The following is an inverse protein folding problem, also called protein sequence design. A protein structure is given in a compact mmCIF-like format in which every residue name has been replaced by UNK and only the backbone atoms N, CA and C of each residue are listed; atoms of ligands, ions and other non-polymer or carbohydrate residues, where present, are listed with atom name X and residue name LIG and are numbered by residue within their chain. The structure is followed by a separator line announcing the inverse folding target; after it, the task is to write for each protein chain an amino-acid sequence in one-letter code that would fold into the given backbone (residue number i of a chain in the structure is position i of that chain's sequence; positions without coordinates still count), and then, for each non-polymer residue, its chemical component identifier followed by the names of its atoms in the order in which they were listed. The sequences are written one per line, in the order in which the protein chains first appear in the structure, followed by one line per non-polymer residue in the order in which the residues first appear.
data_IF_946103149241
#
_entry.id   IF_946103149241
#
_cell.length_a   1.000
_cell.length_b   1.000
_cell.length_c   1.000
_cell.angle_alpha   90.00
_cell.angle_beta   90.00
_cell.angle_gamma   90.00
#
_symmetry.space_group_name_H-M   'P 1'
#
loop_
_entity.id
_entity.type
_entity.pdbx_description
1 polymer ?
#
# COMPACT_ATOMS: atom_id res chain seq x y z
N UNK A 1 -14.62 6.93 -17.02
CA UNK A 1 -14.52 5.65 -17.38
C UNK A 1 -12.89 5.61 -16.73
N UNK A 2 -13.35 4.15 -15.94
CA UNK A 2 -12.18 3.71 -15.75
C UNK A 2 -11.38 3.07 -16.57
N UNK A 3 -9.96 3.67 -16.76
CA UNK A 3 -9.17 2.79 -17.55
C UNK A 3 -9.11 1.45 -17.35
N UNK A 4 -8.58 0.90 -18.24
CA UNK A 4 -8.22 -0.69 -18.58
C UNK A 4 -7.41 -1.53 -17.70
N UNK A 5 -6.75 -0.94 -17.24
CA UNK A 5 -5.33 -1.45 -16.09
C UNK A 5 -6.27 -1.46 -14.83
N UNK A 6 -7.36 -0.96 -14.59
CA UNK A 6 -8.15 -1.04 -13.55
C UNK A 6 -8.61 -2.18 -13.45
N UNK A 7 -9.36 -2.78 -14.25
CA UNK A 7 -10.15 -3.68 -14.94
C UNK A 7 -9.51 -5.04 -14.55
N UNK A 8 -8.07 -5.24 -14.68
CA UNK A 8 -6.86 -6.28 -14.48
C UNK A 8 -6.79 -6.61 -12.91
N UNK A 9 -6.91 -5.18 -12.35
CA UNK A 9 -6.40 -5.11 -11.09
C UNK A 9 -7.35 -6.09 -9.99
N UNK A 10 -8.66 -5.43 -10.27
CA UNK A 10 -10.19 -6.28 -9.99
C UNK A 10 -10.39 -7.85 -10.12
N UNK A 11 -10.18 -8.55 -11.55
CA UNK A 11 -10.21 -9.45 -11.35
C UNK A 11 -9.20 -10.59 -11.33
N UNK A 12 -8.50 -10.15 -10.53
CA UNK A 12 -7.44 -11.24 -9.36
C UNK A 12 -7.33 -11.01 -8.49
N UNK A 13 -7.80 -10.64 -7.79
CA UNK A 13 -8.37 -10.31 -6.14
C UNK A 13 -8.96 -10.45 -5.44
N UNK A 14 -9.58 -11.42 -5.33
CA UNK A 14 -10.97 -11.87 -4.05
C UNK A 14 -9.90 -12.05 -2.71
N UNK A 15 -10.17 -11.38 -1.71
CA UNK A 15 -8.97 -12.64 -0.59
C UNK A 15 -10.48 -13.39 -0.17
N UNK A 16 -9.90 -14.77 -0.07
CA UNK A 16 -10.90 -15.72 0.38
C UNK A 16 -10.18 -16.22 1.76
N UNK A 17 -10.56 -16.47 3.06
CA UNK A 17 -10.12 -17.51 3.92
C UNK A 17 -10.38 -18.27 3.49
N UNK A 18 -10.32 -19.61 3.42
CA UNK A 18 -10.72 -20.83 3.77
C UNK A 18 -11.06 -21.75 3.15
N UNK A 19 -10.30 -22.78 2.23
CA UNK A 19 -10.60 -24.12 1.82
C UNK A 19 -10.58 -24.11 0.90
N UNK A 20 -10.34 -24.94 0.02
CA UNK A 20 -10.46 -26.19 -0.98
C UNK A 20 -11.60 -25.45 -1.69
N UNK A 21 -11.08 -25.03 -2.55
CA UNK A 21 -12.06 -25.05 -4.31
C UNK A 21 -11.19 -24.86 -5.17
N UNK A 22 -10.11 -25.65 -6.03
CA UNK A 22 -9.41 -25.57 -7.36
C UNK A 22 -10.05 -26.73 -8.24
N UNK A 23 -11.53 -26.26 -8.80
CA UNK A 23 -11.35 -27.15 -9.69
C UNK A 23 -12.79 -26.04 -10.59
N UNK A 24 -12.36 -26.59 -12.03
CA UNK A 24 -13.05 -25.65 -13.06
C UNK A 24 -13.08 -24.29 -12.95
N UNK A 25 -11.97 -23.60 -13.39
CA UNK A 25 -12.13 -22.67 -14.80
C UNK A 25 -11.67 -23.63 -16.11
N UNK A 26 -12.60 -23.33 -16.67
CA UNK A 26 -12.62 -23.97 -18.13
C UNK A 26 -11.71 -22.77 -18.98
N UNK A 27 -10.35 -23.16 -19.32
CA UNK A 27 -9.79 -21.69 -19.54
C UNK A 27 -9.53 -21.87 -21.62
N UNK A 28 -10.82 -22.09 -21.73
CA UNK A 28 -10.49 -22.26 -23.71
C UNK A 28 -11.50 -21.26 -23.87
N UNK A 29 -11.26 -19.99 -23.98
CA UNK A 29 -11.68 -18.96 -24.96
C UNK A 29 -10.73 -18.71 -25.91
N UNK A 30 -10.90 -19.11 -27.21
CA UNK A 30 -10.61 -19.19 -28.60
C UNK A 30 -11.18 -17.57 -28.94
N UNK A 31 -10.26 -16.79 -29.08
CA UNK A 31 -10.65 -15.41 -29.78
C UNK A 31 -9.77 -15.58 -30.87
N UNK A 32 -10.24 -16.01 -31.80
CA UNK A 32 -9.53 -15.38 -33.65
C UNK A 32 -8.10 -16.38 -33.28
N UNK A 33 -7.89 -17.46 -33.07
CA UNK A 33 -6.83 -18.38 -33.61
C UNK A 33 -5.44 -18.18 -33.36
N UNK A 34 -5.20 -17.36 -32.58
CA UNK A 34 -3.70 -17.12 -31.17
C UNK A 34 -4.13 -17.76 -30.34
N UNK A 35 -3.60 -18.42 -30.15
CA UNK A 35 -3.08 -19.27 -28.48
C UNK A 35 -2.96 -18.53 -27.91
N UNK A 36 -3.18 -17.89 -26.52
CA UNK A 36 -2.84 -17.11 -25.96
C UNK A 36 -1.70 -16.89 -24.64
N UNK A 37 -0.48 -16.74 -25.60
CA UNK A 37 0.51 -16.55 -24.00
C UNK A 37 0.61 -16.10 -23.34
N UNK A 38 -0.81 -15.36 -22.79
CA UNK A 38 -0.14 -13.94 -21.60
C UNK A 38 -0.84 -14.32 -20.61
N UNK A 39 -1.16 -15.44 -20.13
CA UNK A 39 -1.54 -15.57 -18.50
C UNK A 39 -0.62 -16.00 -18.14
N UNK A 40 0.06 -17.27 -18.85
CA UNK A 40 1.77 -17.70 -17.81
C UNK A 40 2.64 -16.37 -17.55
N UNK A 41 2.53 -15.38 -18.83
CA UNK A 41 4.02 -14.40 -18.80
C UNK A 41 3.07 -13.77 -17.62
N UNK A 42 1.89 -13.15 -17.64
CA UNK A 42 1.65 -12.14 -16.69
C UNK A 42 1.92 -13.08 -15.26
N UNK A 43 1.35 -14.23 -14.66
CA UNK A 43 1.72 -14.99 -13.64
C UNK A 43 3.11 -14.97 -12.89
N UNK A 44 3.89 -14.97 -14.13
CA UNK A 44 5.50 -15.14 -13.86
C UNK A 44 6.15 -13.49 -13.51
N UNK A 45 5.40 -12.51 -14.50
CA UNK A 45 5.63 -10.98 -13.92
C UNK A 45 5.18 -10.84 -13.43
N UNK A 46 3.79 -10.78 -12.36
CA UNK A 46 3.63 -10.59 -11.20
C UNK A 46 4.79 -11.18 -9.82
N UNK A 47 5.02 -12.60 -10.14
CA UNK A 47 6.19 -13.46 -9.01
C UNK A 47 7.24 -12.26 -8.96
N UNK A 48 7.53 -11.66 -10.35
CA UNK A 48 8.72 -10.76 -9.96
C UNK A 48 8.68 -10.12 -9.45
N UNK A 49 7.60 -9.10 -9.79
CA UNK A 49 7.17 -7.96 -8.96
C UNK A 49 6.80 -8.02 -7.47
N UNK A 50 6.41 -8.76 -7.15
CA UNK A 50 6.03 -9.37 -5.28
C UNK A 50 7.28 -10.31 -5.21
N UNK A 51 7.63 -10.37 -5.65
CA UNK A 51 9.54 -10.94 -5.14
C UNK A 51 10.12 -9.32 -4.87
N UNK A 52 10.37 -8.57 -5.94
CA UNK A 52 10.90 -7.09 -5.82
C UNK A 52 10.41 -6.21 -4.28
N UNK A 53 9.21 -6.53 -4.16
CA UNK A 53 8.52 -5.75 -3.30
C UNK A 53 9.11 -6.25 -1.99
N UNK A 54 9.64 -7.72 -1.72
CA UNK A 54 9.91 -7.93 -0.84
C UNK A 54 11.27 -7.93 -0.44
N UNK A 55 11.81 -7.84 -1.64
CA UNK A 55 13.21 -7.23 -1.42
C UNK A 55 13.90 -6.17 -1.16
N UNK A 56 12.55 -5.09 -2.06
CA UNK A 56 12.62 -3.75 -1.79
C UNK A 56 12.46 -3.08 -0.16
N UNK A 57 11.42 -3.50 0.54
CA UNK A 57 11.08 -3.70 1.83
C UNK A 57 11.92 -3.99 2.63
N UNK A 58 12.83 -4.90 2.73
CA UNK A 58 13.56 -5.90 3.40
C UNK A 58 15.02 -5.07 2.92
N UNK A 59 15.30 -5.01 2.06
CA UNK A 59 17.14 -4.78 1.92
C UNK A 59 17.02 -2.93 1.49
N UNK A 60 15.53 -2.10 0.92
CA UNK A 60 15.85 -1.18 0.53
C UNK A 60 16.26 -1.05 -1.15
N UNK A 61 15.82 -0.05 -1.59
CA UNK A 61 16.00 0.41 -3.05
C UNK A 61 17.14 0.19 -3.72
N UNK A 62 18.42 0.19 -3.18
CA UNK A 62 20.09 0.37 -3.24
C UNK A 62 20.42 -0.83 -3.46
N UNK A 63 19.94 -1.77 -2.12
CA UNK A 63 20.83 -3.07 -2.04
C UNK A 63 20.45 -3.99 -2.36
N UNK A 64 19.08 -3.79 -3.00
CA UNK A 64 18.26 -5.28 -3.75
C UNK A 64 18.46 -4.61 -5.12
N UNK A 65 19.37 -5.64 -5.97
CA UNK A 65 20.31 -5.52 -7.51
C UNK A 65 19.05 -6.28 -7.89
N UNK A 66 19.31 -5.77 -9.48
CA UNK A 66 18.91 -6.94 -10.66
C UNK A 66 19.08 -8.23 -10.31
N UNK A 67 20.39 -8.44 -10.19
CA UNK A 67 20.71 -9.95 -10.20
C UNK A 67 20.36 -10.27 -8.80
N UNK A 68 19.57 -10.21 -8.01
CA UNK A 68 19.41 -10.59 -6.03
C UNK A 68 17.91 -10.61 -7.12
N UNK A 69 17.42 -9.93 -8.08
CA UNK A 69 15.92 -9.63 -8.28
C UNK A 69 15.75 -11.40 -8.65
N UNK A 70 16.31 -11.33 -9.92
CA UNK A 70 16.41 -12.22 -10.69
C UNK A 70 16.88 -14.02 -10.34
N UNK A 71 17.81 -14.27 -9.55
CA UNK A 71 18.05 -14.95 -8.22
C UNK A 71 17.00 -15.30 -7.48
N UNK A 72 16.32 -14.67 -7.22
CA UNK A 72 14.95 -14.73 -6.12
C UNK A 72 13.95 -15.12 -6.69
N UNK A 73 13.39 -14.40 -8.30
CA UNK A 73 12.74 -14.34 -8.44
C UNK A 73 12.42 -15.93 -9.38
N UNK A 74 14.09 -16.44 -9.32
CA UNK A 74 14.18 -18.16 -10.81
C UNK A 74 13.72 -17.46 -11.61
N UNK A 75 14.24 -16.44 -12.59
CA UNK A 75 14.05 -15.99 -14.03
C UNK A 75 14.98 -16.19 -14.88
N UNK A 76 15.53 -16.55 -16.11
CA UNK A 76 16.56 -15.93 -16.47
C UNK A 76 16.84 -14.32 -16.57
N UNK A 77 17.82 -13.80 -17.12
CA UNK A 77 18.09 -12.21 -17.23
C UNK A 77 17.24 -11.51 -18.70
N UNK A 78 17.69 -12.50 -19.49
CA UNK A 78 16.92 -12.30 -20.68
C UNK A 78 15.08 -11.94 -20.61
N UNK A 79 14.98 -12.91 -19.85
CA UNK A 79 13.28 -12.49 -19.51
C UNK A 79 13.19 -11.60 -17.99
N UNK A 80 14.23 -11.11 -18.00
CA UNK A 80 13.47 -9.62 -16.77
C UNK A 80 13.68 -8.68 -17.43
N UNK A 81 14.79 -8.18 -18.45
CA UNK A 81 14.98 -7.30 -19.31
C UNK A 81 13.79 -7.29 -20.03
N UNK A 82 13.38 -8.12 -21.05
CA UNK A 82 12.36 -8.30 -21.72
C UNK A 82 10.66 -7.83 -20.76
N UNK A 83 10.62 -7.99 -19.65
CA UNK A 83 9.75 -7.78 -18.38
C UNK A 83 9.66 -6.36 -18.36
N UNK A 84 10.69 -5.96 -18.11
CA UNK A 84 10.91 -4.33 -17.22
C UNK A 84 11.82 -3.65 -17.91
N UNK A 85 12.55 -3.91 -18.56
CA UNK A 85 13.86 -2.99 -19.37
C UNK A 85 14.98 -2.65 -18.39
N UNK A 86 14.28 -2.01 -17.33
CA UNK A 86 15.43 -1.85 -16.25
C UNK A 86 14.45 -1.83 -15.09
N UNK A 87 15.67 -1.65 -14.03
CA UNK A 87 15.33 -1.39 -12.21
C UNK A 87 13.97 -0.49 -12.16
N UNK A 88 13.89 0.86 -12.63
CA UNK A 88 13.44 1.86 -12.23
C UNK A 88 12.42 1.33 -12.70
N UNK A 89 12.11 0.85 -14.23
CA UNK A 89 10.85 0.01 -14.35
C UNK A 89 10.10 -0.98 -13.70
N UNK A 90 11.33 -1.40 -13.27
CA UNK A 90 10.26 -2.38 -12.02
C UNK A 90 9.64 -1.89 -10.64
N UNK A 91 10.62 -0.64 -10.50
CA UNK A 91 10.40 0.03 -9.10
C UNK A 91 8.76 0.42 -9.47
N UNK A 92 8.88 1.02 -10.53
CA UNK A 92 7.66 2.28 -10.90
C UNK A 92 6.59 0.82 -10.70
N UNK A 93 6.68 -0.26 -11.62
CA UNK A 93 5.59 -1.00 -11.61
C UNK A 93 5.12 -1.72 -9.85
N UNK A 94 6.19 -1.96 -8.87
CA UNK A 94 5.78 -2.47 -8.09
C UNK A 94 5.16 -0.99 -6.91
N UNK A 95 5.64 -0.04 -7.29
CA UNK A 95 4.51 1.32 -6.70
C UNK A 95 3.05 1.41 -7.40
N UNK A 96 2.99 1.17 -8.51
CA UNK A 96 1.88 0.85 -9.10
C UNK A 96 0.76 -0.12 -8.40
N UNK A 97 1.35 -1.34 -8.48
CA UNK A 97 0.77 -2.17 -7.86
C UNK A 97 0.23 -2.27 -6.21
N UNK A 98 1.52 -1.65 -5.82
CA UNK A 98 0.97 -1.04 -4.14
C UNK A 98 -0.04 -0.21 -3.91
N UNK A 99 -0.10 0.91 -4.64
CA UNK A 99 -0.53 1.68 -4.55
C UNK A 99 -2.14 2.12 -5.31
N UNK A 100 -2.46 0.79 -5.92
CA UNK A 100 -3.62 0.06 -6.25
C UNK A 100 -4.56 -0.47 -5.52
N UNK A 101 -3.26 -1.84 -4.95
CA UNK A 101 -4.09 -1.92 -3.81
C UNK A 101 -4.57 -1.17 -2.51
N UNK A 102 -3.45 -0.20 -2.14
CA UNK A 102 -3.82 0.75 -0.81
C UNK A 102 -5.38 1.50 -1.08
N UNK A 103 -5.40 2.41 -2.41
CA UNK A 103 -6.83 2.50 -2.89
C UNK A 103 -7.69 1.67 -2.48
N UNK A 104 -7.74 0.67 -3.01
CA UNK A 104 -8.96 -0.54 -2.90
C UNK A 104 -8.80 -0.36 -1.61
N UNK A 105 -8.04 -0.98 -0.26
CA UNK A 105 -8.29 -1.13 0.96
C UNK A 105 -8.99 -0.09 1.51
N UNK A 106 -8.34 1.42 1.32
CA UNK A 106 -8.87 2.69 1.67
C UNK A 106 -10.30 3.04 1.56
N UNK A 107 -10.59 2.96 0.35
CA UNK A 107 -11.84 2.79 -0.21
C UNK A 107 -12.98 1.90 0.27
N UNK A 108 -12.27 0.99 0.58
CA UNK A 108 -13.16 -0.08 1.18
C UNK A 108 -13.63 0.05 2.64
N UNK A 109 -12.25 0.52 3.55
CA UNK A 109 -12.77 1.27 4.69
C UNK A 109 -13.82 2.29 4.67
N UNK A 110 -13.78 3.47 3.49
CA UNK A 110 -14.55 4.65 3.64
C UNK A 110 -16.18 4.60 3.28
N UNK A 111 -16.21 3.10 2.21
CA UNK A 111 -17.61 2.80 1.99
C UNK A 111 -18.02 1.85 2.77
N UNK A 112 -17.04 1.27 3.95
CA UNK A 112 -17.82 0.10 4.61
C UNK A 112 -19.07 0.33 5.34
N UNK A 113 -19.97 -0.50 5.17
CA UNK A 113 -21.21 -0.22 6.76
C UNK A 113 -20.34 -0.68 8.34
N UNK A 114 -19.37 -1.70 8.05
CA UNK A 114 -18.60 -2.17 9.29
C UNK A 114 -18.03 -1.43 10.46
N UNK A 115 -17.64 -0.03 9.83
CA UNK A 115 -17.05 1.49 10.50
C UNK A 115 -18.15 2.30 10.57
N UNK A 116 -19.15 2.73 11.57
CA UNK A 116 -20.42 3.41 11.52
C UNK A 116 -20.38 4.67 11.63
N UNK A 117 -18.92 5.32 12.24
CA UNK A 117 -18.46 6.48 12.15
C UNK A 117 -17.30 6.58 11.31
N UNK A 118 -16.91 8.45 11.30
CA UNK A 118 -15.94 8.79 10.63
C UNK A 118 -14.78 8.30 11.23
N UNK A 119 -14.96 8.31 12.67
CA UNK A 119 -13.54 8.57 13.57
C UNK A 119 -13.57 6.94 13.34
N UNK A 120 -14.20 5.82 13.42
CA UNK A 120 -13.72 4.69 13.33
C UNK A 120 -12.94 4.15 11.71
N UNK A 121 -13.63 4.88 11.05
CA UNK A 121 -13.04 5.03 9.43
C UNK A 121 -11.56 5.25 9.53
N UNK A 122 -11.31 6.75 10.24
CA UNK A 122 -9.77 7.42 10.51
C UNK A 122 -8.81 6.38 10.78
N UNK A 123 -9.50 5.95 11.84
CA UNK A 123 -8.74 4.93 13.02
C UNK A 123 -8.29 3.70 12.34
N UNK A 124 -9.22 3.08 11.36
CA UNK A 124 -8.71 1.59 10.50
C UNK A 124 -7.72 2.73 9.48
N UNK A 125 -7.77 3.42 8.64
CA UNK A 125 -7.23 3.77 7.46
C UNK A 125 -5.71 4.23 8.12
N UNK A 126 -5.31 4.95 8.98
CA UNK A 126 -4.15 5.14 9.98
C UNK A 126 -3.65 3.33 10.58
N UNK A 127 -4.29 2.32 11.09
CA UNK A 127 -3.77 1.21 11.11
C UNK A 127 -3.52 0.44 9.57
N UNK A 128 -4.23 0.23 8.49
CA UNK A 128 -3.42 0.23 7.62
C UNK A 128 -2.59 0.70 6.80
N UNK A 129 -2.15 1.68 7.19
CA UNK A 129 -1.18 2.60 6.81
C UNK A 129 0.54 2.47 7.99
N UNK A 130 -0.07 1.96 9.08
CA UNK A 130 1.16 1.71 9.81
C UNK A 130 1.03 0.38 10.20
N UNK A 131 0.55 -0.47 10.17
CA UNK A 131 0.85 -1.79 9.85
C UNK A 131 2.29 -2.55 9.88
N UNK A 132 2.78 -3.02 10.25
CA UNK A 132 4.33 -3.75 9.83
C UNK A 132 4.69 -4.43 8.31
N UNK A 133 3.66 -5.30 8.14
CA UNK A 133 3.41 -5.51 6.54
C UNK A 133 2.67 -4.92 5.65
N UNK A 134 2.51 -3.63 6.09
CA UNK A 134 1.69 -2.44 5.29
C UNK A 134 2.34 -2.33 3.90
N UNK A 135 1.45 -2.85 2.95
CA UNK A 135 1.52 -2.18 1.53
C UNK A 135 2.29 -0.81 1.24
N UNK A 136 1.88 0.33 2.19
CA UNK A 136 2.76 1.70 2.29
C UNK A 136 3.75 1.68 2.58
N UNK A 137 4.59 0.67 3.31
CA UNK A 137 6.22 0.87 3.58
C UNK A 137 6.67 1.11 2.29
N UNK A 138 6.65 0.26 1.21
CA UNK A 138 7.40 0.85 0.15
C UNK A 138 7.28 2.38 -0.33
N UNK A 139 5.77 2.72 -0.47
CA UNK A 139 4.92 4.20 -1.18
C UNK A 139 6.40 5.30 -0.23
N UNK A 140 5.91 4.82 1.20
CA UNK A 140 6.60 5.87 2.05
C UNK A 140 8.51 5.88 1.74
N UNK A 141 9.11 4.71 1.76
CA UNK A 141 10.34 4.84 1.69
C UNK A 141 11.03 5.17 0.40
N UNK A 142 10.34 5.18 -0.47
CA UNK A 142 10.14 5.98 -2.07
C UNK A 142 10.33 7.64 -2.12
N UNK A 143 10.08 8.12 -0.75
CA UNK A 143 9.41 9.19 -0.47
C UNK A 143 11.36 9.56 -0.64
N UNK A 144 11.83 8.75 0.63
CA UNK A 144 13.33 9.54 1.01
C UNK A 144 14.08 8.98 0.09
N UNK A 145 14.25 7.95 -0.25
CA UNK A 145 15.42 6.72 -1.10
C UNK A 145 15.29 7.49 -2.50
N UNK A 146 14.20 7.85 -3.44
CA UNK A 146 13.98 7.79 -4.72
C UNK A 146 13.87 9.60 -5.13
N UNK A 147 14.03 10.40 -4.62
CA UNK A 147 13.69 11.39 -4.76
C UNK A 147 14.19 12.12 -6.53
N UNK A 148 15.96 11.73 -6.00
CA UNK A 148 17.22 12.12 -6.95
C UNK A 148 17.15 11.00 -8.22
N UNK A 149 16.87 9.62 -7.80
CA UNK A 149 17.38 8.68 -8.27
C UNK A 149 16.49 7.66 -9.46
N UNK A 150 15.00 8.01 -9.01
CA UNK A 150 14.06 7.59 -9.87
C UNK A 150 12.81 8.67 -9.47
N UNK A 151 13.10 9.84 -10.22
CA UNK A 151 11.87 10.99 -10.02
C UNK A 151 10.36 10.64 -10.60
N UNK A 152 10.23 9.58 -11.23
CA UNK A 152 8.70 9.41 -11.70
C UNK A 152 8.24 8.56 -10.59
N UNK A 153 9.14 7.41 -9.91
CA UNK A 153 8.78 6.53 -8.56
C UNK A 153 8.54 7.13 -7.63
N UNK A 154 8.98 8.49 -7.20
CA UNK A 154 9.04 9.73 -6.53
C UNK A 154 7.41 10.35 -6.68
N UNK A 155 7.19 11.08 -7.75
CA UNK A 155 5.85 11.28 -7.94
C UNK A 155 4.97 10.43 -7.75
N UNK A 156 4.93 9.34 -8.29
CA UNK A 156 3.70 8.43 -7.92
C UNK A 156 3.68 8.39 -6.23
N UNK A 157 4.63 8.26 -5.21
CA UNK A 157 4.05 8.19 -4.03
C UNK A 157 4.22 9.59 -3.58
N UNK A 158 4.49 10.54 -4.18
CA UNK A 158 3.71 11.81 -3.91
C UNK A 158 2.13 12.27 -4.39
N UNK A 159 1.68 11.76 -5.16
CA UNK A 159 0.60 11.86 -5.44
C UNK A 159 -0.61 10.49 -4.96
N UNK A 160 0.49 9.58 -4.35
CA UNK A 160 -0.89 8.89 -3.71
C UNK A 160 -0.89 9.29 -2.20
N UNK A 161 0.01 10.24 -1.52
CA UNK A 161 -0.59 11.13 -0.81
C UNK A 161 -0.88 12.14 -0.67
N UNK A 162 -1.30 12.60 -1.55
CA UNK A 162 -1.91 13.79 -2.26
C UNK A 162 -3.47 13.45 -2.21
N UNK A 163 -3.77 12.18 -2.82
CA UNK A 163 -5.08 11.58 -2.94
C UNK A 163 -5.40 11.14 -1.23
N UNK A 164 -4.73 10.02 -0.92
CA UNK A 164 -5.07 10.14 0.98
C UNK A 164 -5.01 11.11 1.36
N UNK A 165 -4.58 11.73 1.07
CA UNK A 165 -5.08 13.64 2.37
C UNK A 165 -6.35 14.01 2.25
N UNK A 166 -7.03 13.76 0.76
CA UNK A 166 -7.72 14.12 0.25
C UNK A 166 -9.03 13.54 1.03
N UNK A 167 -8.73 11.97 0.94
CA UNK A 167 -10.19 11.00 1.30
C UNK A 167 -10.31 11.35 2.88
N UNK A 168 -8.79 11.59 3.57
CA UNK A 168 -8.87 11.69 4.91
C UNK A 168 -9.88 13.37 5.02
N UNK A 169 -9.34 14.41 4.81
CA UNK A 169 -10.22 15.62 4.85
C UNK A 169 -11.72 15.05 4.53
N UNK A 170 -11.73 14.61 3.47
CA UNK A 170 -13.37 14.43 3.27
C UNK A 170 -14.16 13.78 4.49
N UNK A 171 -13.75 12.53 5.35
CA UNK A 171 -13.46 11.90 6.11
C UNK A 171 -13.79 13.03 7.61
N UNK A 172 -12.71 13.90 7.63
CA UNK A 172 -12.86 14.66 8.51
C UNK A 172 -13.81 15.55 8.51
N UNK A 173 -13.94 16.37 7.43
CA UNK A 173 -15.35 17.35 6.77
C UNK A 173 -16.37 16.81 7.64
N UNK A 174 -17.01 15.50 7.73
CA UNK A 174 -18.23 14.44 8.19
C UNK A 174 -18.22 14.45 9.42
N UNK A 175 -17.32 14.77 10.14
CA UNK A 175 -17.19 14.68 11.93
C UNK A 175 -18.38 15.85 11.86
N UNK A 176 -19.55 15.26 12.62
CA UNK A 176 -20.34 16.46 13.22
C UNK A 176 -19.76 17.46 14.52
N UNK A 177 -18.76 17.08 15.35
CA UNK A 177 -18.64 17.60 16.76
C UNK A 177 -17.66 18.50 16.38
N UNK A 178 -18.54 19.58 17.22
CA UNK A 178 -17.75 20.98 17.48
C UNK A 178 -16.75 20.85 18.52
N UNK A 179 -16.22 19.65 18.47
CA UNK A 179 -15.24 19.39 19.55
C UNK A 179 -14.08 18.84 18.64
N UNK A 180 -12.91 19.62 18.89
CA UNK A 180 -11.57 19.95 18.10
C UNK A 180 -11.48 18.65 16.97
N UNK A 181 -11.87 19.26 15.90
CA UNK A 181 -11.57 18.36 14.76
C UNK A 181 -10.36 17.92 13.83
N UNK A 182 -9.91 17.17 14.34
CA UNK A 182 -8.83 16.64 13.60
C UNK A 182 -8.01 17.37 12.43
N UNK A 183 -7.45 18.42 12.11
CA UNK A 183 -6.99 18.45 10.81
C UNK A 183 -6.63 17.73 9.85
N UNK A 184 -6.55 17.25 8.73
CA UNK A 184 -6.55 16.52 7.88
C UNK A 184 -4.75 15.94 7.47
N UNK A 185 -4.37 16.99 7.96
CA UNK A 185 -2.62 17.05 7.54
C UNK A 185 -2.25 16.58 8.85
N UNK A 186 -2.77 16.75 10.00
CA UNK A 186 -2.48 15.98 11.52
C UNK A 186 -2.63 14.62 11.24
N UNK A 187 -3.67 14.17 11.18
CA UNK A 187 -3.75 12.36 10.33
C UNK A 187 -3.07 12.29 9.91
N UNK A 188 -2.65 12.63 8.50
CA UNK A 188 -1.19 12.20 7.81
C UNK A 188 -0.02 12.34 8.50
N UNK A 189 0.06 13.62 9.07
CA UNK A 189 1.44 13.28 9.78
C UNK A 189 1.85 12.74 10.64
N UNK A 190 0.66 11.83 11.59
CA UNK A 190 0.35 10.61 12.51
C UNK A 190 0.72 9.49 11.78
N UNK A 191 0.30 9.10 10.79
CA UNK A 191 0.86 7.91 9.90
C UNK A 191 2.11 7.89 9.31
N UNK A 192 2.53 9.17 9.11
CA UNK A 192 4.44 9.20 9.19
C UNK A 192 4.88 9.24 10.29
N UNK A 193 4.80 9.94 11.42
CA UNK A 193 5.37 9.79 12.95
C UNK A 193 5.79 8.09 13.04
N UNK A 194 4.32 7.63 13.20
CA UNK A 194 4.24 6.05 13.51
C UNK A 194 5.13 5.35 12.34
N UNK A 195 4.90 5.65 11.34
CA UNK A 195 5.76 5.05 9.98
C UNK A 195 7.02 4.70 10.09
N UNK A 196 7.74 5.84 10.76
CA UNK A 196 9.03 6.80 11.48
C UNK A 196 9.46 5.59 12.19
N UNK A 197 8.31 5.46 13.11
CA UNK A 197 8.79 4.93 14.27
C UNK A 197 8.81 2.85 14.01
N UNK A 198 7.83 2.79 13.25
CA UNK A 198 7.61 1.18 12.96
C UNK A 198 9.15 0.86 12.02
N UNK A 199 9.69 1.89 11.08
CA UNK A 199 11.01 1.50 10.60
C UNK A 199 12.25 1.94 11.67
N UNK A 200 12.30 2.87 12.64
CA UNK A 200 13.35 2.58 13.23
C UNK A 200 13.49 1.40 14.68
N UNK A 201 12.27 1.35 15.55
CA UNK A 201 12.17 0.90 16.45
C UNK A 201 11.42 -0.66 16.61
N UNK A 202 11.10 -1.09 15.51
CA UNK A 202 10.35 -2.48 15.23
C UNK A 202 8.73 -2.30 16.26
N UNK A 203 8.68 -0.93 17.31
CA UNK A 203 7.66 -1.48 18.28
C UNK A 203 6.33 -1.42 17.87
N UNK A 204 5.59 -2.22 17.76
CA UNK A 204 4.30 -2.25 17.11
C UNK A 204 3.71 -1.93 18.79
N UNK A 205 3.78 -2.07 19.91
CA UNK A 205 2.99 -2.53 21.31
C UNK A 205 2.82 -0.51 21.18
N UNK A 206 3.99 0.46 21.15
CA UNK A 206 3.64 1.97 21.07
C UNK A 206 2.57 2.37 19.76
N UNK A 207 3.07 2.07 19.35
CA UNK A 207 1.18 2.33 17.82
C UNK A 207 -0.19 2.70 18.91
N UNK A 208 -0.50 1.10 19.15
CA UNK A 208 -1.82 1.21 19.47
C UNK A 208 -1.86 2.30 20.65
N UNK A 209 -1.40 2.47 21.36
CA UNK A 209 -1.26 3.11 22.55
C UNK A 209 -1.26 4.81 22.03
N UNK A 210 -0.55 5.02 21.37
CA UNK A 210 -0.36 6.20 20.85
C UNK A 210 -1.80 6.36 19.77
N UNK A 211 -2.20 5.56 18.86
CA UNK A 211 -3.76 5.56 18.53
C UNK A 211 -4.61 5.36 19.34
N UNK A 212 -4.44 5.03 20.76
CA UNK A 212 -5.86 5.03 21.52
C UNK A 212 -5.82 6.50 21.86
N UNK A 213 -4.62 7.10 22.68
CA UNK A 213 -4.21 8.18 23.04
C UNK A 213 -4.74 9.51 22.43
N UNK A 214 -4.33 9.65 20.95
CA UNK A 214 -5.24 10.15 19.90
C UNK A 214 -6.68 10.03 19.84
N UNK A 215 -7.60 9.21 19.95
CA UNK A 215 -8.55 9.22 19.64
C UNK A 215 -9.43 9.15 20.60
N UNK A 216 -8.86 8.40 21.60
CA UNK A 216 -9.27 8.80 23.49
C UNK A 216 -9.32 9.89 24.13
N UNK A 217 -8.85 10.81 23.26
CA UNK A 217 -8.82 12.47 24.42
C UNK A 217 -10.00 13.08 23.81
N UNK A 218 -11.37 12.41 23.31
CA UNK A 218 -12.54 13.16 23.21
C UNK A 218 -13.58 13.45 24.94
N UNK A 219 -12.98 12.24 25.66
CA UNK A 219 -13.36 12.31 26.51
C UNK A 219 -12.75 12.22 28.48
N UNK A 220 -11.79 12.56 28.43
CA UNK A 220 -10.62 12.69 29.24
C UNK A 220 -9.80 13.77 29.51
N UNK A 221 -9.85 14.68 30.68
CA UNK A 221 -9.19 15.46 31.35
C UNK A 221 -7.39 15.37 31.24
N UNK A 222 -6.52 16.23 30.82
CA UNK A 222 -5.47 16.05 30.18
C UNK A 222 -4.57 16.28 31.78
N UNK A 223 -4.15 15.16 32.31
CA UNK A 223 -3.04 14.94 33.27
C UNK A 223 -2.02 15.32 33.06
N UNK A 224 -1.39 16.38 32.90
CA UNK A 224 -0.30 16.47 32.40
C UNK A 224 0.68 15.41 33.91
N UNK A 225 1.30 14.44 33.77
CA UNK A 225 2.01 13.93 34.76
C UNK A 225 2.91 14.64 34.38
N UNK A 226 3.91 15.17 35.63
CA UNK A 226 5.20 15.66 35.95
C UNK A 226 6.13 15.23 35.30
N UNK A 227 7.17 15.01 34.77
CA UNK A 227 7.89 14.87 34.47
C UNK A 227 9.44 15.91 35.39
N UNK A 228 9.34 15.10 36.63
CA UNK A 228 10.71 15.78 37.61
C UNK A 228 11.52 14.25 37.44
#
# INVERSE_FOLDING_TARGET
MPSTILRLCCAFFSPKKGTGFLSHLDTTRIYNGKTMPTLERSSKKLQVVQTAIQLFTTHGFHNAGVDLIIKKSKIQKATFYNYFHSKERLVEMCLIFQKSRLKEEVLAIVYSHRYPTAADKLKEIVRLHVDVNSLYHLLFKTIFELKLLYPRAYRMAVEYRKWLLKEIFDLVFSLETNKLKPDANMVLNLIDGLMLQVLSSNRVDERDVVLERFWGRGNNKIVYGDYT
#
